data_IF_968909558219
#
_entry.id   IF_968909558219
#
_cell.length_a   1.000
_cell.length_b   1.000
_cell.length_c   1.000
_cell.angle_alpha   90.00
_cell.angle_beta   90.00
_cell.angle_gamma   90.00
#
_symmetry.space_group_name_H-M   'P 1'
#
loop_
_entity.id
_entity.type
_entity.pdbx_description
1 polymer ?
#
# COMPACT_ATOMS: atom_id res chain seq x y z
N UNK A 1 -16.02 5.68 -15.75
CA UNK A 1 -14.87 5.08 -14.71
C UNK A 1 -15.17 5.82 -13.55
N UNK A 2 -15.07 5.20 -12.74
CA UNK A 2 -15.55 6.07 -11.23
C UNK A 2 -14.24 5.89 -9.80
N UNK A 3 -13.81 6.83 -9.81
CA UNK A 3 -12.57 6.72 -8.87
C UNK A 3 -12.70 6.92 -7.56
N UNK A 4 -12.25 6.32 -6.57
CA UNK A 4 -12.90 6.72 -5.12
C UNK A 4 -10.91 7.05 -5.00
N UNK A 5 -10.77 8.75 -4.52
CA UNK A 5 -9.38 8.49 -4.08
C UNK A 5 -8.50 8.76 -2.50
N UNK A 6 -9.81 8.32 -1.96
CA UNK A 6 -9.87 8.90 -0.36
C UNK A 6 -9.91 7.54 0.58
N UNK A 7 -9.67 6.32 0.51
CA UNK A 7 -9.96 5.58 1.26
C UNK A 7 -8.22 5.45 2.03
N UNK A 8 -8.44 4.83 3.65
CA UNK A 8 -7.29 3.98 4.13
C UNK A 8 -7.26 2.82 4.50
N UNK A 9 -6.19 1.95 3.97
CA UNK A 9 -5.51 0.78 4.86
C UNK A 9 -4.89 0.80 6.01
N UNK A 10 -5.40 -0.08 6.91
CA UNK A 10 -5.07 -0.41 8.33
C UNK A 10 -4.57 -1.64 8.35
N UNK A 11 -3.13 -1.57 8.03
CA UNK A 11 -2.50 -3.00 8.00
C UNK A 11 -1.88 -3.47 9.60
N UNK A 12 -2.10 -4.93 10.11
CA UNK A 12 -1.95 -5.04 11.07
C UNK A 12 -0.36 -5.01 11.85
N UNK A 13 0.39 -4.96 10.60
CA UNK A 13 1.79 -4.63 10.73
C UNK A 13 1.80 -3.05 11.15
N UNK A 14 1.85 -1.95 10.16
CA UNK A 14 1.53 -0.92 10.67
C UNK A 14 0.94 -0.10 11.96
N UNK A 15 -0.33 -1.05 12.51
CA UNK A 15 -0.91 -0.67 14.26
C UNK A 15 -0.37 -1.54 14.87
N UNK A 16 0.72 -1.98 14.91
CA UNK A 16 1.62 -2.55 15.60
C UNK A 16 2.49 -1.89 15.95
N UNK A 17 3.33 -1.52 14.92
CA UNK A 17 4.02 -0.18 15.27
C UNK A 17 3.93 1.37 15.70
N UNK A 18 2.74 1.86 15.30
CA UNK A 18 2.53 2.52 15.94
C UNK A 18 1.46 2.22 17.74
N UNK A 19 1.64 1.28 17.84
CA UNK A 19 0.81 0.53 19.38
C UNK A 19 2.16 0.88 20.51
N UNK A 20 3.20 -0.42 19.41
CA UNK A 20 4.76 -0.41 20.13
C UNK A 20 5.45 1.65 20.40
N UNK A 21 4.63 2.19 19.69
CA UNK A 21 5.20 3.40 19.86
C UNK A 21 4.18 4.41 20.79
N UNK A 22 3.21 3.77 21.55
CA UNK A 22 2.71 4.01 22.54
C UNK A 22 0.95 5.11 21.82
N UNK A 23 1.06 4.82 20.28
CA UNK A 23 -0.36 5.24 19.69
C UNK A 23 -1.18 4.45 19.76
N UNK A 24 -2.67 4.87 20.53
CA UNK A 24 -3.40 4.23 20.59
C UNK A 24 -3.90 3.72 19.58
N UNK A 25 -4.10 2.22 19.09
CA UNK A 25 -5.29 1.75 18.02
C UNK A 25 -6.06 0.95 17.83
N UNK A 26 -6.25 0.55 18.90
CA UNK A 26 -7.77 -0.56 19.16
C UNK A 26 -8.84 -0.07 18.69
N UNK A 27 -8.98 1.45 18.20
CA UNK A 27 -9.99 1.89 17.52
C UNK A 27 -10.15 1.56 15.59
N UNK A 28 -9.07 1.21 15.26
CA UNK A 28 -8.88 0.69 13.78
C UNK A 28 -8.64 -0.59 13.70
N UNK A 29 -8.53 -1.55 14.68
CA UNK A 29 -8.24 -2.94 14.52
C UNK A 29 -9.66 -3.39 14.11
N UNK A 30 -9.83 -4.22 13.18
CA UNK A 30 -11.47 -5.05 12.88
C UNK A 30 -12.44 -4.74 12.43
N UNK A 31 -11.81 -3.42 11.61
CA UNK A 31 -12.49 -2.44 11.11
C UNK A 31 -12.94 -3.36 9.06
N UNK A 32 -12.45 -4.12 8.77
CA UNK A 32 -12.51 -4.64 7.78
C UNK A 32 -11.60 -4.29 6.64
N UNK A 33 -10.58 -3.07 7.17
CA UNK A 33 -9.92 -2.22 6.25
C UNK A 33 -8.07 -2.52 6.26
N UNK A 34 -7.77 -3.83 6.74
CA UNK A 34 -6.81 -4.52 6.93
C UNK A 34 -6.24 -4.80 5.37
N UNK A 35 -5.05 -5.50 5.30
CA UNK A 35 -4.24 -5.68 4.10
C UNK A 35 -4.36 -7.37 4.13
N UNK A 36 -4.86 -8.03 4.60
CA UNK A 36 -5.49 -9.54 4.86
C UNK A 36 -5.94 -9.62 3.33
N UNK A 37 -6.21 -10.90 2.51
CA UNK A 37 -6.68 -11.53 1.88
C UNK A 37 -8.30 -11.38 1.77
N UNK A 38 -8.36 -11.97 2.59
CA UNK A 38 -10.04 -11.73 2.91
C UNK A 38 -10.51 -10.07 2.95
N UNK A 39 -9.63 -9.64 3.70
CA UNK A 39 -10.00 -8.12 3.91
C UNK A 39 -10.64 -7.51 2.55
N UNK A 40 -9.22 -7.41 1.83
CA UNK A 40 -9.27 -7.23 0.59
C UNK A 40 -10.14 -7.74 -0.40
N UNK A 41 -10.71 -9.05 -0.68
CA UNK A 41 -11.23 -9.52 -1.15
C UNK A 41 -12.71 -9.15 -0.52
N UNK A 42 -13.07 -8.89 0.25
CA UNK A 42 -14.55 -8.32 0.98
C UNK A 42 -14.67 -6.47 0.40
N UNK A 43 -12.93 -5.49 0.51
CA UNK A 43 -12.77 -4.57 -0.22
C UNK A 43 -13.27 -4.43 -1.61
N UNK A 44 -13.50 -5.45 -2.33
CA UNK A 44 -13.23 -5.28 -3.96
C UNK A 44 -14.92 -5.65 -3.95
N UNK A 45 -15.22 -6.49 -3.06
CA UNK A 45 -16.38 -6.91 -3.12
C UNK A 45 -17.83 -5.94 -3.14
N UNK A 46 -17.22 -4.53 -1.75
CA UNK A 46 -17.64 -3.76 -1.56
C UNK A 46 -17.72 -2.93 -3.14
N UNK A 47 -16.49 -2.45 -3.28
CA UNK A 47 -16.01 -1.85 -4.72
C UNK A 47 -16.89 -1.59 -5.73
N UNK A 48 -17.10 -3.08 -5.97
CA UNK A 48 -18.24 -4.01 -7.24
C UNK A 48 -19.01 -3.22 -6.58
N UNK A 49 -19.99 -3.50 -5.45
CA UNK A 49 -21.56 -3.37 -5.34
C UNK A 49 -21.67 -1.26 -5.31
N UNK A 50 -20.74 -0.85 -5.00
CA UNK A 50 -21.00 0.86 -4.87
C UNK A 50 -20.33 1.28 -6.65
N UNK A 51 -20.19 0.69 -7.61
CA UNK A 51 -19.63 0.69 -8.86
C UNK A 51 -18.62 1.60 -9.02
N UNK A 52 -17.75 1.46 -8.27
CA UNK A 52 -16.54 1.99 -7.89
C UNK A 52 -14.99 1.48 -8.77
N UNK A 53 -14.62 1.57 -10.22
CA UNK A 53 -13.96 1.10 -10.93
C UNK A 53 -12.46 0.72 -10.12
N UNK A 54 -12.16 2.15 -9.45
CA UNK A 54 -10.56 2.20 -8.66
C UNK A 54 -10.85 2.64 -7.64
N UNK A 55 -9.67 2.73 -6.42
CA UNK A 55 -9.70 3.04 -5.47
C UNK A 55 -8.14 3.12 -5.20
N UNK A 56 -7.55 4.62 -4.64
CA UNK A 56 -6.58 4.71 -4.31
C UNK A 56 -6.26 4.69 -2.63
N UNK A 57 -5.09 3.60 -2.42
CA UNK A 57 -5.04 3.48 -0.75
C UNK A 57 -4.23 4.43 -0.31
N UNK A 58 -4.46 5.13 0.90
CA UNK A 58 -3.75 6.13 1.34
C UNK A 58 -3.25 5.20 2.57
N UNK A 59 -2.00 5.67 2.90
CA UNK A 59 -1.60 5.55 4.65
C UNK A 59 -2.75 6.50 5.34
N UNK A 60 -3.04 5.80 6.40
CA UNK A 60 -3.86 6.46 7.12
C UNK A 60 -3.48 8.08 8.31
N UNK A 61 -4.18 8.75 8.60
CA UNK A 61 -4.28 9.96 8.94
C UNK A 61 -3.66 9.76 10.88
N UNK A 62 -3.47 8.88 11.03
CA UNK A 62 -2.25 8.73 11.93
C UNK A 62 -0.60 9.03 11.95
N UNK A 63 -0.15 10.07 11.32
CA UNK A 63 1.04 9.90 11.17
C UNK A 63 2.07 9.92 12.27
N UNK A 64 2.70 8.75 11.83
CA UNK A 64 3.70 8.45 12.92
C UNK A 64 5.09 9.50 13.64
N UNK A 65 4.25 10.13 14.29
CA UNK A 65 4.91 11.47 15.61
C UNK A 65 5.23 10.23 16.53
N UNK A 66 5.87 9.80 16.52
CA UNK A 66 6.77 8.72 17.51
C UNK A 66 7.87 9.83 18.26
N UNK A 67 8.30 9.51 20.03
CA UNK A 67 9.28 10.13 20.36
C UNK A 67 10.94 9.88 19.51
N UNK A 68 10.50 8.54 19.68
CA UNK A 68 12.09 7.89 19.10
C UNK A 68 12.41 7.74 17.37
N UNK A 69 13.44 8.94 16.94
CA UNK A 69 13.22 9.34 15.38
C UNK A 69 13.33 7.45 14.43
N UNK A 70 14.03 6.68 15.31
CA UNK A 70 13.72 5.36 14.68
C UNK A 70 12.78 4.69 14.78
N UNK A 71 12.06 4.73 15.31
CA UNK A 71 10.57 4.15 15.66
C UNK A 71 9.58 5.19 14.77
N UNK A 72 9.80 6.04 14.42
CA UNK A 72 8.73 6.85 13.28
C UNK A 72 9.43 6.95 12.17
N UNK A 73 10.79 6.77 11.70
CA UNK A 73 10.99 6.13 10.65
C UNK A 73 10.67 4.76 10.29
N UNK A 74 10.44 4.01 11.17
CA UNK A 74 10.29 1.92 10.95
C UNK A 74 8.64 2.41 10.49
N UNK A 75 8.14 3.18 11.12
CA UNK A 75 6.96 2.91 11.18
C UNK A 75 5.90 4.22 9.74
N UNK A 76 7.00 4.86 9.17
CA UNK A 76 6.85 5.43 8.19
C UNK A 76 6.23 5.20 6.65
N UNK A 77 4.82 5.04 6.22
CA UNK A 77 4.45 4.32 5.12
C UNK A 77 5.17 4.44 4.05
N UNK A 78 4.85 3.61 3.31
CA UNK A 78 6.28 3.63 2.22
C UNK A 78 7.61 2.96 2.17
N UNK A 79 7.60 2.43 3.53
CA UNK A 79 8.61 1.65 3.66
C UNK A 79 8.10 0.60 3.31
N UNK A 80 8.61 -0.55 1.66
CA UNK A 80 8.56 -1.43 1.65
C UNK A 80 8.92 -2.34 2.38
N UNK A 81 8.58 -3.27 3.18
CA UNK A 81 9.72 -4.13 3.25
C UNK A 81 10.24 -5.77 3.02
N UNK A 82 11.08 -4.79 2.10
CA UNK A 82 12.04 -5.92 0.86
C UNK A 82 13.19 -4.73 0.25
N UNK A 83 13.80 -4.16 1.22
CA UNK A 83 15.06 -4.12 0.64
C UNK A 83 16.25 -3.62 2.20
N UNK A 84 16.81 -5.27 2.18
CA UNK A 84 17.89 -5.63 2.89
C UNK A 84 18.94 -6.12 1.58
N UNK A 85 19.15 -5.07 0.83
CA UNK A 85 19.98 -5.73 -0.06
C UNK A 85 20.93 -4.50 -0.07
N UNK A 86 22.16 -4.58 0.98
CA UNK A 86 23.38 -3.81 1.00
C UNK A 86 23.63 -2.64 1.61
N UNK A 87 24.15 -2.29 2.59
CA UNK A 87 25.69 -1.78 3.35
C UNK A 87 26.15 -2.15 2.07
N UNK A 88 26.31 -0.97 1.21
CA UNK A 88 27.95 -1.07 0.60
C UNK A 88 28.10 0.84 0.40
N UNK A 89 28.89 1.17 1.22
CA UNK A 89 29.57 2.31 0.88
C UNK A 89 30.38 2.83 -0.41
N UNK A 90 29.73 4.19 -0.84
CA UNK A 90 29.40 4.84 -2.33
C UNK A 90 30.68 5.16 -2.62
N UNK A 91 31.51 4.72 -3.69
CA UNK A 91 32.36 6.18 -3.98
C UNK A 91 32.10 6.12 -5.59
N UNK A 92 32.11 7.40 -5.33
CA UNK A 92 31.63 7.98 -6.52
C UNK A 92 32.44 8.00 -7.80
N UNK A 93 31.57 7.05 -8.69
CA UNK A 93 32.11 7.59 -10.12
C UNK A 93 31.50 6.63 -11.16
N UNK A 94 31.24 6.92 -12.09
CA UNK A 94 30.93 6.29 -13.65
C UNK A 94 29.63 5.49 -13.86
N UNK A 95 28.81 6.08 -14.92
CA UNK A 95 27.94 5.40 -15.61
C UNK A 95 28.06 4.00 -15.82
N UNK A 96 26.81 3.17 -15.30
CA UNK A 96 26.58 2.15 -15.72
C UNK A 96 25.12 2.14 -16.16
N UNK A 97 24.62 1.52 -17.54
CA UNK A 97 23.64 1.21 -18.08
C UNK A 97 22.27 0.19 -16.97
N UNK A 98 21.33 0.57 -16.09
CA UNK A 98 20.90 -1.15 -15.68
C UNK A 98 20.00 -1.20 -17.10
N UNK A 99 19.36 -2.58 -16.81
CA UNK A 99 18.36 -3.26 -17.71
C UNK A 99 17.53 -3.05 -17.72
N UNK A 100 16.52 -2.73 -18.85
CA UNK A 100 15.69 -2.24 -19.48
C UNK A 100 14.37 -2.86 -18.31
N UNK A 101 13.55 -1.92 -17.89
CA UNK A 101 12.54 -2.34 -17.48
C UNK A 101 11.58 -2.89 -18.86
N UNK A 102 10.89 -4.69 -18.23
CA UNK A 102 9.49 -4.83 -19.15
C UNK A 102 8.61 -4.47 -19.00
N UNK A 103 8.13 -3.65 -19.98
CA UNK A 103 6.61 -2.94 -20.14
C UNK A 103 5.90 -4.33 -18.86
N UNK A 104 4.60 -3.71 -18.48
CA UNK A 104 3.53 -4.52 -17.70
C UNK A 104 2.84 -4.66 -18.87
N UNK A 105 2.66 -5.83 -18.93
CA UNK A 105 1.49 -5.90 -20.14
C UNK A 105 0.09 -5.99 -19.37
N UNK A 106 -0.28 -4.33 -19.92
CA UNK A 106 -2.13 -4.31 -19.78
C UNK A 106 -2.83 -5.04 -20.15
N UNK A 107 -3.63 -5.53 -19.46
CA UNK A 107 -4.79 -6.63 -20.43
C UNK A 107 -5.65 -5.55 -20.78
N UNK A 108 -5.73 -5.56 -21.83
CA UNK A 108 -6.71 -4.55 -22.84
C UNK A 108 -8.20 -5.84 -22.81
N UNK A 109 -9.38 -5.01 -22.28
CA UNK A 109 -10.24 -5.56 -22.12
C UNK A 109 -10.95 -5.35 -24.08
N UNK A 110 -10.87 -6.56 -24.48
CA UNK A 110 -11.85 -6.27 -25.90
C UNK A 110 -13.15 -7.05 -25.39
N UNK A 111 -14.38 -6.59 -25.41
CA UNK A 111 -15.65 -6.43 -25.70
C UNK A 111 -15.33 -7.22 -26.71
N UNK A 112 -16.27 -8.60 -26.89
CA UNK A 112 -17.34 -9.09 -27.99
C UNK A 112 -18.72 -9.07 -27.97
N UNK A 113 -18.96 -7.88 -28.60
CA UNK A 113 -20.35 -7.77 -28.96
C UNK A 113 -20.56 -8.61 -29.74
N UNK A 114 -21.10 -9.83 -30.10
CA UNK A 114 -22.23 -10.55 -30.93
C UNK A 114 -23.69 -10.68 -30.75
N UNK A 115 -24.32 -10.29 -31.48
CA UNK A 115 -25.56 -10.43 -31.59
C UNK A 115 -25.84 -11.17 -32.94
N UNK A 116 -26.36 -12.38 -32.98
CA UNK A 116 -27.47 -12.85 -34.39
C UNK A 116 -27.96 -14.04 -33.61
#
# INVERSE_FOLDING_TARGET
MRIDAHAHLWSQHYLEQLDGGGVPTQAQRGLGAGASDEELAARFAQMDAAGVDAQILSATPFSPRLPAEAAAVRAAPGRTHGDRSGDRETPRGRHATGPACAPVRCRTATGATGRT
#
